data_IF_860256243253
#
_entry.id   IF_860256243253
#
_cell.length_a   1.000
_cell.length_b   1.000
_cell.length_c   1.000
_cell.angle_alpha   90.00
_cell.angle_beta   90.00
_cell.angle_gamma   90.00
#
_symmetry.space_group_name_H-M   'P 1'
#
loop_
_entity.id
_entity.type
_entity.pdbx_description
1 polymer ?
#
# COMPACT_ATOMS: atom_id res chain seq x y z
N UNK A 1 60.59 10.81 3.07
CA UNK A 1 60.46 10.67 4.10
C UNK A 1 58.81 10.13 3.98
N UNK A 2 58.65 8.65 3.84
CA UNK A 2 57.30 7.98 4.04
C UNK A 2 56.63 7.34 5.00
N UNK A 3 55.35 8.37 4.98
CA UNK A 3 54.40 8.44 5.99
C UNK A 3 53.51 6.90 5.78
N UNK A 4 53.09 6.16 6.76
CA UNK A 4 52.93 4.99 6.99
C UNK A 4 51.47 4.75 7.31
N UNK A 5 50.91 3.81 6.61
CA UNK A 5 49.52 3.50 6.26
C UNK A 5 49.02 2.66 7.88
N UNK A 6 47.67 3.53 8.28
CA UNK A 6 47.18 2.35 9.22
C UNK A 6 45.94 1.88 7.96
N UNK A 7 46.03 0.13 8.41
CA UNK A 7 45.39 -0.81 8.02
C UNK A 7 44.50 -1.09 8.81
N UNK A 8 43.06 -0.70 9.04
CA UNK A 8 41.90 -0.94 9.92
C UNK A 8 41.81 -2.15 9.45
N UNK A 9 41.73 -3.55 9.87
CA UNK A 9 41.20 -4.79 9.72
C UNK A 9 39.56 -4.76 9.69
N UNK A 10 39.07 -4.92 8.69
CA UNK A 10 38.03 -4.78 9.15
C UNK A 10 37.30 -6.51 9.39
N UNK A 11 36.91 -7.15 10.30
CA UNK A 11 36.70 -8.12 10.35
C UNK A 11 34.99 -8.45 9.78
N UNK A 12 34.92 -9.05 8.60
CA UNK A 12 33.87 -9.18 7.81
C UNK A 12 33.47 -10.72 7.90
N UNK A 13 32.83 -11.35 8.74
CA UNK A 13 32.96 -12.76 8.36
C UNK A 13 31.30 -12.97 7.57
N UNK A 14 31.35 -13.39 6.21
CA UNK A 14 30.45 -13.69 5.67
C UNK A 14 29.63 -14.46 6.27
N UNK A 15 28.23 -14.23 6.81
CA UNK A 15 26.85 -15.30 7.59
C UNK A 15 26.96 -16.21 6.48
N UNK A 16 26.74 -17.66 7.34
CA UNK A 16 26.66 -18.91 5.80
C UNK A 16 25.31 -19.74 6.48
N UNK A 17 24.33 -20.02 5.63
CA UNK A 17 23.12 -20.34 6.51
C UNK A 17 22.66 -21.42 7.03
N UNK A 18 22.11 -22.04 7.86
CA UNK A 18 21.79 -23.44 8.05
C UNK A 18 19.98 -23.47 8.27
N UNK A 19 19.68 -24.50 7.42
CA UNK A 19 18.29 -25.51 7.17
C UNK A 19 17.11 -25.08 7.98
N UNK A 20 16.33 -25.43 7.61
CA UNK A 20 14.52 -25.83 8.16
C UNK A 20 14.50 -26.44 8.92
N UNK A 21 14.03 -26.44 10.42
CA UNK A 21 12.73 -26.88 10.67
C UNK A 21 11.63 -26.33 11.73
N UNK A 22 10.49 -26.55 12.03
CA UNK A 22 9.94 -26.09 13.50
C UNK A 22 8.39 -25.09 13.04
N UNK A 23 7.60 -25.80 12.77
CA UNK A 23 6.38 -25.33 12.56
C UNK A 23 5.49 -24.82 14.46
N UNK A 24 4.67 -24.14 13.80
CA UNK A 24 3.85 -23.06 14.58
C UNK A 24 2.48 -23.69 14.46
N UNK A 25 1.76 -23.61 15.18
CA UNK A 25 0.11 -24.46 15.33
C UNK A 25 -0.25 -23.15 15.94
N UNK A 26 -1.69 -22.75 15.95
CA UNK A 26 -3.00 -22.31 16.38
C UNK A 26 -2.77 -20.27 16.60
N UNK A 27 -3.95 -20.04 15.58
CA UNK A 27 -4.74 -18.91 16.46
C UNK A 27 -6.20 -18.47 15.04
N UNK A 28 -7.15 -19.30 15.16
CA UNK A 28 -8.04 -19.31 13.69
C UNK A 28 -8.68 -17.58 14.26
N UNK A 29 -8.27 -16.55 13.26
CA UNK A 29 -9.18 -15.52 12.76
C UNK A 29 -9.86 -15.76 12.53
N UNK A 30 -11.34 -15.93 12.18
CA UNK A 30 -12.15 -15.91 10.81
C UNK A 30 -12.49 -14.40 10.25
N UNK A 31 -11.36 -14.67 8.93
CA UNK A 31 -11.69 -13.76 7.92
C UNK A 31 -12.74 -13.83 7.09
N UNK A 32 -13.63 -12.99 7.23
CA UNK A 32 -14.77 -13.28 5.98
C UNK A 32 -14.54 -12.51 5.24
N UNK A 33 -13.90 -12.54 3.57
CA UNK A 33 -14.09 -12.38 2.62
C UNK A 33 -15.66 -12.23 1.96
N UNK A 34 -16.13 -11.06 1.96
CA UNK A 34 -17.32 -11.16 1.54
C UNK A 34 -17.59 -10.85 0.07
N UNK A 35 -17.94 -11.66 -1.02
CA UNK A 35 -18.09 -11.31 -2.21
C UNK A 35 -19.48 -11.87 -2.16
N UNK A 36 -20.18 -10.55 -2.71
CA UNK A 36 -22.02 -10.08 -2.58
C UNK A 36 -22.67 -11.35 -1.68
N UNK A 37 -22.85 -10.21 -0.49
CA UNK A 37 -24.04 -10.09 0.68
C UNK A 37 -23.99 -9.20 1.31
N UNK A 38 -24.79 -8.16 1.73
CA UNK A 38 -24.97 -7.11 2.60
C UNK A 38 -25.44 -7.59 3.90
N UNK A 39 -25.18 -8.00 4.75
CA UNK A 39 -25.75 -7.91 6.32
C UNK A 39 -25.53 -6.97 7.09
N UNK A 40 -26.36 -6.53 7.64
CA UNK A 40 -26.27 -5.33 8.99
C UNK A 40 -24.93 -5.64 9.71
N UNK A 41 -24.57 -4.23 9.75
CA UNK A 41 -22.63 -4.65 10.90
C UNK A 41 -23.44 -4.84 12.39
N UNK A 42 -23.70 -6.27 12.56
CA UNK A 42 -24.80 -6.28 14.20
C UNK A 42 -23.28 -6.19 15.13
N UNK A 43 -22.54 -6.26 15.32
CA UNK A 43 -21.11 -6.02 15.58
C UNK A 43 -19.89 -5.49 15.25
N UNK A 44 -19.82 -5.18 13.92
CA UNK A 44 -18.31 -4.52 13.67
C UNK A 44 -17.87 -3.42 13.14
N UNK A 45 -17.09 -2.22 13.97
CA UNK A 45 -16.55 -1.34 13.93
C UNK A 45 -16.09 -0.94 12.48
N UNK A 46 -16.09 -1.92 11.68
CA UNK A 46 -15.47 -1.83 10.08
C UNK A 46 -16.05 -2.05 9.04
N UNK A 47 -16.03 -1.16 8.04
CA UNK A 47 -16.74 -1.12 6.73
C UNK A 47 -15.89 -1.60 5.41
N UNK A 48 -15.59 -3.02 4.92
CA UNK A 48 -14.95 -3.61 4.37
C UNK A 48 -15.38 -2.95 2.55
N UNK A 49 -14.38 -2.38 1.66
CA UNK A 49 -15.11 -1.82 0.61
C UNK A 49 -15.04 -3.26 -0.30
N UNK A 50 -15.93 -2.74 -1.30
CA UNK A 50 -16.22 -3.41 -2.39
C UNK A 50 -14.54 -3.75 -3.62
N UNK A 51 -14.63 -4.89 -4.10
CA UNK A 51 -14.03 -5.62 -4.45
C UNK A 51 -14.47 -5.17 -6.53
N UNK A 52 -14.49 -4.53 -7.29
CA UNK A 52 -14.09 -4.42 -8.52
C UNK A 52 -13.75 -3.45 -8.99
N UNK A 53 -13.01 -4.50 -9.98
CA UNK A 53 -11.70 -4.12 -10.59
C UNK A 53 -11.96 -2.88 -11.62
N UNK A 54 -11.76 -1.53 -11.28
CA UNK A 54 -12.51 -0.78 -12.16
C UNK A 54 -11.36 0.16 -13.08
N UNK A 55 -10.48 -1.01 -13.75
CA UNK A 55 -9.44 -0.20 -14.46
C UNK A 55 -7.81 -0.40 -13.60
N UNK A 56 -6.83 -0.91 -13.50
CA UNK A 56 -5.40 -0.83 -13.97
C UNK A 56 -5.48 -1.01 -15.45
N UNK A 57 -4.22 -0.66 -15.53
CA UNK A 57 -3.84 -0.50 -17.70
C UNK A 57 -3.96 -2.05 -17.76
N UNK A 58 -4.39 -2.98 -18.37
CA UNK A 58 -4.38 -4.13 -18.99
C UNK A 58 -5.01 -5.13 -18.69
N UNK A 59 -6.61 -5.03 -18.78
CA UNK A 59 -7.26 -6.09 -18.86
C UNK A 59 -8.18 -5.87 -20.44
N UNK A 60 -7.82 -6.20 -21.39
CA UNK A 60 -8.33 -6.18 -22.05
C UNK A 60 -9.67 -7.29 -22.32
N UNK A 61 -10.94 -6.67 -21.47
CA UNK A 61 -12.29 -7.61 -21.69
C UNK A 61 -12.76 -7.01 -22.75
N UNK A 62 -12.81 -7.29 -23.39
CA UNK A 62 -14.06 -7.26 -25.00
C UNK A 62 -15.44 -6.75 -23.97
N UNK A 63 -15.66 -5.57 -23.26
CA UNK A 63 -16.81 -5.44 -23.55
C UNK A 63 -17.06 -4.04 -23.47
N UNK A 64 -17.32 -3.39 -24.54
CA UNK A 64 -17.46 -1.79 -24.50
C UNK A 64 -16.50 -0.96 -23.61
N UNK A 65 -15.46 -0.43 -24.35
CA UNK A 65 -14.60 0.50 -23.66
C UNK A 65 -15.38 1.49 -22.79
N UNK A 66 -16.31 1.65 -21.96
CA UNK A 66 -16.36 2.56 -21.25
C UNK A 66 -15.39 4.05 -21.36
N UNK A 67 -16.27 5.21 -21.62
CA UNK A 67 -15.43 5.73 -21.24
C UNK A 67 -14.82 6.41 -19.84
N UNK A 68 -13.63 6.85 -19.76
CA UNK A 68 -12.72 7.66 -18.79
C UNK A 68 -13.72 8.38 -17.65
N UNK A 69 -14.46 9.35 -18.37
CA UNK A 69 -15.68 10.01 -17.67
C UNK A 69 -16.41 8.63 -17.20
N UNK A 70 -17.41 8.18 -18.01
CA UNK A 70 -18.30 7.04 -17.63
C UNK A 70 -18.04 6.29 -16.46
N UNK A 71 -16.45 5.84 -16.27
CA UNK A 71 -15.95 5.22 -14.99
C UNK A 71 -16.23 5.81 -13.99
N UNK A 72 -15.14 7.15 -14.10
CA UNK A 72 -15.40 8.28 -13.32
C UNK A 72 -16.59 8.19 -12.34
N UNK A 73 -17.50 9.02 -13.22
CA UNK A 73 -18.55 9.34 -12.88
C UNK A 73 -19.62 7.67 -11.90
N UNK A 74 -19.74 6.65 -12.71
CA UNK A 74 -19.68 5.40 -11.83
C UNK A 74 -18.94 5.16 -10.61
N UNK A 75 -18.11 5.19 -10.66
CA UNK A 75 -17.24 5.11 -8.81
C UNK A 75 -17.84 6.33 -7.83
N UNK A 76 -18.05 7.83 -8.67
CA UNK A 76 -18.56 8.18 -7.47
C UNK A 76 -20.11 8.26 -6.94
N UNK A 77 -20.81 7.42 -8.14
CA UNK A 77 -22.21 7.23 -7.75
C UNK A 77 -21.63 6.13 -6.82
N UNK A 78 -20.99 5.37 -7.00
CA UNK A 78 -21.14 4.06 -6.22
C UNK A 78 -20.64 4.71 -4.69
N UNK A 79 -19.57 5.42 -4.81
CA UNK A 79 -18.90 5.55 -3.26
C UNK A 79 -20.16 6.71 -2.61
N UNK A 80 -20.83 7.55 -3.45
CA UNK A 80 -21.85 8.26 -2.61
C UNK A 80 -23.13 7.18 -2.18
N UNK A 81 -23.36 5.95 -3.09
CA UNK A 81 -24.36 5.26 -1.99
C UNK A 81 -23.94 4.80 -0.91
N UNK A 82 -22.36 4.27 -0.86
CA UNK A 82 -22.10 3.20 0.04
C UNK A 82 -22.05 4.65 1.13
N UNK A 83 -21.27 5.27 0.80
CA UNK A 83 -20.83 7.10 1.93
C UNK A 83 -22.94 7.06 2.72
N UNK A 84 -24.14 7.41 1.62
CA UNK A 84 -25.25 7.31 2.49
C UNK A 84 -25.75 5.94 3.29
N UNK A 85 -24.62 4.84 3.20
CA UNK A 85 -25.43 3.80 3.90
C UNK A 85 -24.73 3.76 4.98
N UNK A 86 -23.50 3.62 5.13
CA UNK A 86 -22.68 4.55 6.15
C UNK A 86 -22.74 5.26 7.03
N UNK A 87 -23.16 6.40 6.92
CA UNK A 87 -23.46 7.89 7.45
C UNK A 87 -24.15 7.46 8.46
N UNK A 88 -25.12 6.70 8.94
CA UNK A 88 -26.01 6.69 10.28
C UNK A 88 -24.84 5.66 11.24
N UNK A 89 -23.48 5.19 10.83
CA UNK A 89 -22.26 4.59 11.40
C UNK A 89 -22.15 5.68 13.06
N UNK A 90 -21.79 4.96 13.81
CA UNK A 90 -21.15 5.35 14.99
C UNK A 90 -19.83 6.41 14.74
N UNK A 91 -19.53 7.15 15.93
CA UNK A 91 -18.29 7.98 15.90
C UNK A 91 -17.01 7.61 15.86
N UNK A 92 -17.03 6.37 16.05
CA UNK A 92 -15.38 5.76 16.07
C UNK A 92 -15.02 4.89 14.92
N UNK A 93 -16.16 4.39 13.88
CA UNK A 93 -15.97 3.71 12.79
C UNK A 93 -14.79 4.14 11.46
N UNK A 94 -14.04 3.20 11.35
CA UNK A 94 -12.86 3.06 10.66
C UNK A 94 -13.55 2.17 9.18
N UNK A 95 -13.12 3.10 8.03
CA UNK A 95 -13.00 2.80 6.89
C UNK A 95 -11.79 2.42 6.11
N UNK A 96 -11.19 1.39 5.40
CA UNK A 96 -10.59 0.94 4.79
C UNK A 96 -11.15 0.22 3.62
N UNK A 97 -10.58 1.23 2.42
CA UNK A 97 -10.63 1.43 0.76
C UNK A 97 -9.76 0.56 0.12
N UNK A 98 -10.17 -0.43 -0.49
CA UNK A 98 -9.47 -1.56 -1.25
C UNK A 98 -9.44 -1.90 -2.61
N UNK A 99 -10.62 -0.93 -3.62
CA UNK A 99 -10.74 -0.83 -4.17
C UNK A 99 -9.94 0.07 -5.41
N UNK A 100 -9.54 -0.64 -6.33
CA UNK A 100 -8.79 0.41 -7.45
C UNK A 100 -9.78 1.54 -8.31
N UNK A 101 -8.82 2.71 -8.91
CA UNK A 101 -7.49 3.17 -8.10
C UNK A 101 -7.69 3.57 -6.30
N UNK A 102 -6.90 2.71 -6.00
CA UNK A 102 -7.12 2.72 -4.15
C UNK A 102 -7.22 4.41 -3.85
N UNK A 103 -5.82 5.31 -3.69
CA UNK A 103 -5.64 6.50 -3.46
C UNK A 103 -6.44 6.89 -3.85
N UNK A 104 -7.09 6.95 -5.01
CA UNK A 104 -7.93 8.28 -5.34
C UNK A 104 -9.48 7.99 -5.01
N UNK A 105 -9.94 7.03 -4.63
CA UNK A 105 -11.26 6.49 -4.55
C UNK A 105 -11.18 6.50 -2.78
N UNK A 106 -9.83 6.40 -1.90
CA UNK A 106 -9.98 6.72 -0.63
C UNK A 106 -9.98 8.44 -0.56
N UNK A 107 -9.43 9.05 -1.29
CA UNK A 107 -9.70 10.41 -1.04
C UNK A 107 -11.09 10.68 -1.49
N UNK A 108 -11.45 10.43 -2.80
CA UNK A 108 -13.12 10.55 -3.10
C UNK A 108 -13.74 10.23 -1.91
N UNK A 109 -13.79 8.80 -1.55
CA UNK A 109 -14.75 8.21 -0.43
C UNK A 109 -14.53 9.65 0.97
N UNK A 110 -13.79 9.78 1.51
CA UNK A 110 -13.66 10.95 2.25
C UNK A 110 -13.93 12.16 2.24
N UNK A 111 -14.02 12.89 0.94
CA UNK A 111 -14.31 14.20 0.22
C UNK A 111 -15.85 14.44 0.48
N UNK A 112 -16.63 13.06 -0.19
CA UNK A 112 -18.37 12.66 0.26
C UNK A 112 -18.63 12.35 1.07
N UNK A 113 -18.03 11.69 2.32
CA UNK A 113 -18.97 10.58 3.77
C UNK A 113 -18.15 12.05 4.63
N UNK A 114 -17.53 13.18 4.30
CA UNK A 114 -16.75 14.02 6.04
C UNK A 114 -16.45 13.31 6.82
N UNK A 115 -16.10 11.78 6.75
CA UNK A 115 -15.43 11.31 7.69
C UNK A 115 -14.58 11.85 8.11
N UNK A 116 -13.96 12.18 9.28
CA UNK A 116 -12.51 12.85 9.61
C UNK A 116 -11.45 11.70 9.28
N UNK A 117 -10.07 12.65 8.81
CA UNK A 117 -9.07 11.84 8.12
C UNK A 117 -8.34 10.49 8.30
N UNK A 118 -8.28 10.52 9.65
CA UNK A 118 -8.19 9.79 10.60
C UNK A 118 -8.66 8.42 10.56
N UNK A 119 -9.87 8.37 10.13
CA UNK A 119 -10.58 7.50 10.20
C UNK A 119 -10.76 6.58 8.55
N UNK A 120 -10.59 7.60 7.54
CA UNK A 120 -10.80 6.87 6.22
C UNK A 120 -9.33 6.35 5.35
N UNK A 121 -9.10 5.62 5.13
CA UNK A 121 -7.89 5.37 4.58
C UNK A 121 -7.64 4.12 3.61
N UNK A 122 -6.91 3.92 2.73
CA UNK A 122 -6.71 2.84 1.58
C UNK A 122 -5.51 1.75 1.98
N UNK A 123 -6.17 0.83 1.68
CA UNK A 123 -4.91 -0.33 1.28
C UNK A 123 -3.71 -0.15 0.95
N UNK A 124 -3.26 0.99 0.24
CA UNK A 124 -1.95 1.58 -0.29
C UNK A 124 -1.33 0.72 -0.66
N UNK A 125 0.10 0.89 -0.51
CA UNK A 125 1.12 -0.05 -1.18
C UNK A 125 1.93 -1.06 -0.05
N UNK A 126 0.88 -1.33 0.90
CA UNK A 126 1.04 -2.13 1.73
C UNK A 126 1.39 -3.72 1.24
N UNK A 127 0.93 -4.13 0.19
CA UNK A 127 0.86 -5.24 -0.41
C UNK A 127 2.44 -5.51 -1.17
N UNK A 128 2.35 -4.14 -2.13
CA UNK A 128 3.20 -4.37 -2.74
C UNK A 128 4.73 -3.90 -1.82
N UNK A 129 4.84 -3.54 -0.80
CA UNK A 129 6.01 -3.27 0.31
C UNK A 129 6.28 -5.11 0.80
N UNK A 130 4.84 -5.78 1.20
CA UNK A 130 5.08 -7.51 1.56
C UNK A 130 6.03 -7.96 0.30
N UNK A 131 5.64 -7.95 -1.20
CA UNK A 131 6.39 -8.33 -2.22
C UNK A 131 7.70 -7.84 -2.13
N UNK A 132 7.66 -6.70 -2.03
CA UNK A 132 9.44 -6.48 -2.22
C UNK A 132 10.50 -6.90 -1.25
N UNK A 133 9.61 -6.98 0.17
CA UNK A 133 10.56 -7.81 1.69
C UNK A 133 10.45 -9.17 1.09
N UNK A 134 9.40 -10.22 0.57
CA UNK A 134 9.12 -11.32 0.30
C UNK A 134 10.56 -11.53 -0.95
N UNK A 135 10.51 -10.45 -2.01
CA UNK A 135 12.13 -10.65 -2.81
C UNK A 135 13.48 -10.63 -2.66
N UNK A 136 13.18 -9.48 -1.63
CA UNK A 136 14.52 -9.72 -1.31
C UNK A 136 15.01 -10.83 -0.08
N UNK A 137 13.93 -10.99 0.47
CA UNK A 137 13.86 -12.23 1.57
C UNK A 137 14.01 -14.05 0.98
N UNK A 138 13.57 -13.93 -0.45
CA UNK A 138 14.16 -14.97 -1.13
C UNK A 138 15.45 -15.42 -1.54
N UNK A 139 15.75 -13.98 -1.86
CA UNK A 139 17.38 -13.85 -2.71
C UNK A 139 18.37 -13.95 -1.47
N UNK A 140 18.02 -13.75 -0.68
CA UNK A 140 19.71 -13.32 0.30
C UNK A 140 18.79 -14.29 1.85
N UNK A 141 17.77 -15.00 1.63
CA UNK A 141 17.55 -15.99 2.55
C UNK A 141 17.60 -15.02 4.26
N UNK A 142 17.03 -14.33 3.79
CA UNK A 142 16.74 -13.62 5.44
C UNK A 142 15.25 -13.59 5.47
N UNK A 143 15.08 -13.54 6.45
CA UNK A 143 13.23 -13.82 6.93
C UNK A 143 12.28 -12.20 7.05
N UNK A 144 11.95 -12.02 6.08
CA UNK A 144 11.35 -10.79 5.53
C UNK A 144 11.01 -9.65 6.48
N UNK A 145 10.35 -10.77 7.85
CA UNK A 145 10.04 -9.46 9.36
C UNK A 145 10.87 -9.00 9.44
N UNK A 146 12.48 -9.24 9.33
CA UNK A 146 13.74 -8.68 9.60
C UNK A 146 14.24 -7.34 8.55
N UNK A 147 13.86 -7.17 7.20
CA UNK A 147 13.76 -6.43 5.92
C UNK A 147 13.14 -5.50 6.61
N UNK A 148 13.63 -3.86 6.98
CA UNK A 148 12.75 -2.83 6.87
C UNK A 148 13.18 -1.71 5.39
N UNK A 149 12.19 -2.25 4.43
CA UNK A 149 11.95 -0.98 3.53
C UNK A 149 10.35 -1.45 2.67
N UNK A 150 9.89 0.11 2.27
CA UNK A 150 8.57 0.43 2.23
C UNK A 150 8.66 0.60 0.54
N UNK A 151 7.32 0.32 -0.11
CA UNK A 151 7.38 1.18 -1.26
C UNK A 151 6.45 2.47 -0.73
N UNK A 152 6.47 3.68 -1.13
CA UNK A 152 5.78 4.63 -1.22
C UNK A 152 4.89 5.40 -2.44
N UNK A 153 4.23 6.48 -2.35
CA UNK A 153 3.69 7.21 -3.46
C UNK A 153 2.40 6.62 -3.94
N UNK A 154 2.02 6.46 -5.42
CA UNK A 154 0.32 6.43 -5.67
C UNK A 154 0.71 4.74 -6.04
N UNK A 155 -0.12 4.11 -5.37
CA UNK A 155 -0.54 3.06 -5.97
C UNK A 155 -0.48 2.19 -7.09
N UNK A 156 0.68 1.51 -8.15
CA UNK A 156 0.62 1.65 -9.62
C UNK A 156 1.96 2.14 -9.82
N UNK A 157 1.88 2.78 -10.91
CA UNK A 157 3.04 3.00 -11.55
C UNK A 157 3.25 4.25 -11.29
N UNK A 158 3.36 4.99 -10.28
CA UNK A 158 3.83 6.18 -9.48
C UNK A 158 4.32 5.69 -8.09
N UNK A 159 4.37 4.43 -8.09
CA UNK A 159 5.10 4.13 -6.70
C UNK A 159 6.60 3.87 -6.84
N UNK A 160 7.49 3.87 -5.29
CA UNK A 160 8.29 4.25 -5.64
C UNK A 160 9.39 2.85 -4.08
N UNK A 161 9.89 2.18 -4.62
CA UNK A 161 10.64 1.55 -3.44
C UNK A 161 11.64 2.54 -2.78
N UNK A 162 11.52 2.61 -1.17
CA UNK A 162 12.83 3.25 -0.74
C UNK A 162 14.00 2.81 -0.19
N UNK A 163 14.74 2.38 -0.93
CA UNK A 163 15.99 1.56 -0.62
C UNK A 163 16.84 2.33 0.37
N UNK A 164 17.26 3.75 0.28
CA UNK A 164 17.94 4.53 1.21
C UNK A 164 17.52 4.79 2.59
N UNK A 165 16.83 4.57 2.81
CA UNK A 165 16.06 4.69 4.54
C UNK A 165 15.58 2.96 4.87
N UNK A 166 15.57 1.94 3.74
CA UNK A 166 15.84 0.86 4.60
C UNK A 166 17.18 0.14 5.16
N UNK A 167 16.32 -0.79 6.25
CA UNK A 167 17.65 -1.40 7.12
C UNK A 167 17.35 -2.73 7.16
N UNK A 168 18.30 -3.60 7.08
CA UNK A 168 18.46 -4.68 8.20
C UNK A 168 18.95 -5.17 9.26
N UNK A 169 18.55 -4.99 10.63
CA UNK A 169 19.54 -5.01 11.78
C UNK A 169 20.11 -3.83 12.50
N UNK A 170 19.15 -2.46 11.58
CA UNK A 170 20.40 -1.16 11.35
C UNK A 170 21.32 -0.90 10.44
N UNK A 171 21.62 -1.99 9.52
CA UNK A 171 22.44 -2.15 8.75
C UNK A 171 21.41 -1.61 7.24
N UNK A 172 22.26 -0.07 6.58
CA UNK A 172 21.19 -0.04 5.36
C UNK A 172 21.17 -1.19 4.60
N UNK A 173 19.90 -1.11 3.70
CA UNK A 173 19.44 -2.29 2.68
C UNK A 173 20.64 -2.70 1.75
N UNK A 174 21.00 -0.92 1.44
CA UNK A 174 21.80 -0.98 0.43
C UNK A 174 23.06 -1.80 0.16
N UNK A 175 23.61 -1.18 1.31
CA UNK A 175 24.73 -1.91 2.28
C UNK A 175 24.95 -3.50 2.42
N UNK A 176 23.75 -3.68 3.27
CA UNK A 176 24.20 -5.15 3.47
C UNK A 176 23.91 -6.06 2.28
N UNK A 177 22.88 -6.01 1.73
CA UNK A 177 23.09 -6.93 0.17
C UNK A 177 23.84 -6.67 -0.84
N UNK A 178 24.53 -5.26 -0.33
CA UNK A 178 25.25 -4.95 -1.63
C UNK A 178 24.69 -4.47 -2.85
N UNK A 179 22.94 -3.58 -3.06
CA UNK A 179 22.71 -3.72 -4.22
C UNK A 179 23.24 -2.69 -5.12
N UNK A 180 23.39 -3.10 -5.94
CA UNK A 180 23.78 -2.11 -7.41
C UNK A 180 22.55 -1.41 -8.09
N UNK A 181 22.23 -0.26 -8.26
CA UNK A 181 21.44 0.00 -9.24
C UNK A 181 20.25 -0.79 -10.29
N UNK A 182 21.11 -1.48 -10.81
CA UNK A 182 20.61 -3.05 -11.88
C UNK A 182 20.05 -3.98 -10.67
N UNK A 183 20.27 -4.36 -9.60
CA UNK A 183 19.82 -4.80 -8.41
C UNK A 183 18.19 -4.30 -7.87
N UNK A 184 18.44 -3.43 -7.57
CA UNK A 184 17.46 -2.40 -7.08
C UNK A 184 16.39 -2.59 -7.86
N UNK A 185 16.76 -2.31 -9.82
CA UNK A 185 15.44 -2.20 -10.13
C UNK A 185 14.99 -3.58 -11.09
N UNK A 186 16.04 -4.75 -10.78
CA UNK A 186 15.35 -6.69 -10.79
C UNK A 186 14.50 -7.11 -9.99
N UNK A 187 14.71 -6.30 -8.73
CA UNK A 187 13.93 -6.07 -7.42
C UNK A 187 12.47 -5.87 -7.53
N UNK A 188 12.86 -4.35 -7.66
CA UNK A 188 11.42 -3.63 -7.70
C UNK A 188 10.74 -4.25 -9.09
N UNK A 189 11.10 -4.51 -9.82
CA UNK A 189 10.42 -5.53 -11.34
C UNK A 189 9.91 -6.18 -10.66
N UNK A 190 10.76 -7.23 -10.29
CA UNK A 190 10.08 -8.35 -9.81
C UNK A 190 9.29 -8.67 -8.96
N UNK A 191 8.88 -7.35 -8.20
CA UNK A 191 8.01 -7.64 -6.90
C UNK A 191 6.47 -6.75 -7.49
N UNK A 192 7.07 -6.02 -8.39
CA UNK A 192 5.56 -5.44 -9.18
C UNK A 192 5.37 -6.77 -10.20
N UNK A 193 6.27 -7.32 -11.13
CA UNK A 193 5.95 -8.53 -11.90
C UNK A 193 5.13 -9.61 -11.22
N UNK A 194 5.53 -9.85 -10.05
CA UNK A 194 4.90 -10.85 -9.12
C UNK A 194 3.49 -10.60 -9.35
N UNK A 195 2.59 -9.25 -9.51
CA UNK A 195 1.59 -9.36 -9.34
C UNK A 195 0.83 -9.81 -10.67
N UNK A 196 1.51 -9.05 -12.05
CA UNK A 196 0.61 -9.59 -13.12
C UNK A 196 0.90 -10.84 -13.20
N UNK A 197 1.71 -11.61 -13.06
CA UNK A 197 2.20 -12.87 -13.36
C UNK A 197 0.77 -13.95 -12.59
N UNK A 198 0.62 -13.26 -11.16
CA UNK A 198 -0.67 -13.90 -10.58
C UNK A 198 -2.07 -13.83 -11.10
N UNK A 199 -1.97 -12.82 -12.07
CA UNK A 199 -3.53 -11.90 -12.21
C UNK A 199 -3.58 -12.98 -13.71
N UNK A 200 -2.16 -12.65 -14.75
CA UNK A 200 -2.15 -13.78 -15.99
C UNK A 200 -2.28 -15.19 -15.76
N UNK A 201 -1.85 -15.53 -14.73
CA UNK A 201 -2.07 -17.50 -14.40
C UNK A 201 -3.14 -17.73 -13.97
N UNK A 202 -4.01 -16.53 -12.93
CA UNK A 202 -5.45 -17.34 -12.09
C UNK A 202 -6.29 -16.06 -12.74
N UNK A 203 -6.20 -15.38 -13.38
CA UNK A 203 -7.26 -13.87 -13.42
C UNK A 203 -7.51 -13.16 -12.86
N UNK A 204 -6.91 -13.14 -11.12
CA UNK A 204 -7.31 -12.10 -10.47
C UNK A 204 -6.53 -12.27 -9.12
N UNK A 205 -6.17 -11.50 -7.98
CA UNK A 205 -5.65 -11.38 -6.78
C UNK A 205 -5.50 -11.50 -5.66
N UNK A 206 -6.66 -11.81 -5.61
CA UNK A 206 -7.67 -11.56 -4.55
C UNK A 206 -7.06 -12.27 -2.80
N UNK A 207 -6.13 -13.54 -2.75
CA UNK A 207 -5.61 -13.66 -1.65
C UNK A 207 -4.91 -13.10 -1.07
N UNK A 208 -3.79 -12.63 -1.82
CA UNK A 208 -2.88 -11.60 -1.08
C UNK A 208 -3.92 -10.52 -0.39
N UNK A 209 -4.61 -9.69 -1.30
CA UNK A 209 -5.24 -8.96 -0.87
C UNK A 209 -6.03 -9.16 0.30
N UNK A 210 -6.58 -10.08 0.50
CA UNK A 210 -7.36 -11.21 1.71
C UNK A 210 -6.73 -10.86 2.87
N UNK A 211 -5.28 -11.55 2.74
CA UNK A 211 -4.58 -11.28 3.72
C UNK A 211 -4.08 -10.14 4.37
N UNK A 212 -3.81 -9.04 3.24
CA UNK A 212 -3.69 -7.57 3.54
C UNK A 212 -4.59 -6.64 4.51
N UNK A 213 -6.03 -7.73 4.17
CA UNK A 213 -6.93 -6.25 4.89
C UNK A 213 -7.29 -7.00 6.14
N UNK A 214 -6.86 -8.38 6.26
CA UNK A 214 -6.83 -9.24 7.49
C UNK A 214 -5.84 -8.60 8.72
N UNK A 215 -4.68 -8.89 8.17
CA UNK A 215 -3.98 -8.31 9.13
C UNK A 215 -3.62 -6.72 8.83
N UNK A 216 -4.06 -5.98 8.34
CA UNK A 216 -4.62 -4.13 8.96
C UNK A 216 -5.52 -4.19 9.50
N UNK A 217 -6.66 -5.21 9.39
CA UNK A 217 -7.94 -5.28 10.70
C UNK A 217 -7.72 -5.35 11.86
N UNK A 218 -6.54 -6.57 11.85
CA UNK A 218 -5.93 -6.91 13.31
C UNK A 218 -5.17 -5.80 13.69
N UNK A 219 -4.54 -5.00 12.96
CA UNK A 219 -3.88 -3.78 13.63
C UNK A 219 -4.56 -2.56 14.02
N UNK A 220 -5.57 -2.48 13.35
CA UNK A 220 -6.38 -1.77 13.81
C UNK A 220 -7.17 -2.08 15.33
N UNK A 221 -7.63 -3.26 15.29
CA UNK A 221 -8.26 -3.84 16.55
C UNK A 221 -7.46 -4.03 17.98
N UNK A 222 -6.39 -4.44 17.48
CA UNK A 222 -5.02 -4.79 18.20
C UNK A 222 -4.37 -3.70 19.14
N UNK A 223 -4.74 -2.26 18.46
CA UNK A 223 -3.92 -0.99 19.14
C UNK A 223 -3.01 -1.09 19.31
N UNK A 224 -2.06 -1.84 18.68
CA UNK A 224 -0.47 -2.19 18.46
C UNK A 224 0.36 -1.35 17.91
N UNK A 225 -0.09 0.32 17.76
CA UNK A 225 0.72 1.01 17.20
C UNK A 225 1.68 1.09 16.04
N UNK A 226 1.42 -0.30 15.05
CA UNK A 226 1.53 -0.51 13.97
C UNK A 226 2.11 0.46 13.10
N UNK A 227 3.06 0.04 12.11
CA UNK A 227 3.11 0.98 11.00
C UNK A 227 3.09 0.20 9.63
N UNK A 228 1.98 0.80 8.93
CA UNK A 228 1.68 -0.22 7.48
C UNK A 228 1.87 1.25 6.23
N UNK A 229 1.79 0.53 4.96
CA UNK A 229 2.21 1.71 3.90
C UNK A 229 0.72 1.78 3.63
N UNK A 230 -0.14 2.73 4.30
CA UNK A 230 -1.61 2.90 3.62
C UNK A 230 -1.87 4.15 2.84
N UNK A 231 -2.73 4.18 2.29
CA UNK A 231 -3.10 5.79 1.49
C UNK A 231 -3.61 6.28 2.51
N UNK A 232 -3.28 7.31 2.52
CA UNK A 232 -3.66 8.43 3.85
C UNK A 232 -3.41 9.94 3.31
N UNK A 233 -4.20 10.53 4.19
CA UNK A 233 -4.28 11.92 3.96
C UNK A 233 -2.69 12.23 4.54
N UNK A 234 -1.67 13.15 3.16
CA UNK A 234 -0.38 13.57 3.64
C UNK A 234 -0.72 14.85 3.70
N UNK A 235 -0.41 16.13 4.84
CA UNK A 235 -0.70 17.24 4.59
C UNK A 235 0.22 18.39 3.27
N UNK A 236 1.43 17.18 3.50
CA UNK A 236 2.58 18.30 2.65
C UNK A 236 2.48 18.40 1.22
N UNK A 237 1.75 17.56 0.87
CA UNK A 237 1.11 17.32 -0.59
C UNK A 237 -0.23 17.34 -0.83
N UNK A 238 -0.98 17.76 0.44
CA UNK A 238 -2.55 17.84 0.04
C UNK A 238 -3.46 17.06 -0.66
N UNK A 239 -3.05 15.58 -0.49
CA UNK A 239 -3.93 14.57 -1.30
C UNK A 239 -3.89 12.98 0.25
N UNK A 240 -4.66 12.08 -1.08
CA UNK A 240 -4.07 11.29 -0.40
C UNK A 240 -2.97 10.45 -0.98
N UNK A 241 -2.22 9.83 -0.22
CA UNK A 241 -1.13 9.22 -1.19
C UNK A 241 -0.53 7.78 0.05
N UNK A 242 0.07 6.64 -0.36
CA UNK A 242 0.53 5.30 -0.09
C UNK A 242 1.80 6.09 1.32
N UNK A 243 2.16 5.71 1.76
CA UNK A 243 2.58 5.71 3.04
C UNK A 243 2.64 5.36 4.60
N UNK A 244 4.32 5.29 4.76
CA UNK A 244 4.07 4.75 6.89
C UNK A 244 3.20 5.69 7.27
N UNK A 245 2.33 4.89 7.71
CA UNK A 245 1.27 5.28 9.09
C UNK A 245 1.62 4.55 10.31
N UNK A 246 1.50 5.47 11.26
CA UNK A 246 0.83 4.61 12.80
C UNK A 246 -0.43 4.31 12.57
N UNK A 247 -0.75 3.15 13.11
CA UNK A 247 -2.27 2.72 13.54
C UNK A 247 -2.86 2.80 14.37
N UNK A 248 -3.87 2.79 15.26
CA UNK A 248 -4.42 2.71 16.27
C UNK A 248 -6.18 2.38 16.21
N UNK A 249 -6.42 1.81 17.68
CA UNK A 249 -7.87 1.79 17.43
C UNK A 249 -8.99 2.67 16.75
N UNK A 250 -8.16 4.24 17.01
CA UNK A 250 -8.80 5.78 16.63
C UNK A 250 -8.45 5.53 14.52
N UNK A 251 -7.93 4.91 14.42
CA UNK A 251 -7.62 5.20 13.00
C UNK A 251 -5.87 5.30 12.76
N UNK A 252 -5.70 6.49 11.43
CA UNK A 252 -4.23 6.55 11.58
C UNK A 252 -3.90 7.79 12.75
N UNK A 253 -3.08 7.89 13.17
CA UNK A 253 -2.18 8.57 14.83
C UNK A 253 -1.24 9.22 13.98
N UNK A 254 -0.75 9.18 12.88
CA UNK A 254 0.16 9.71 12.38
C UNK A 254 0.86 9.46 11.18
N UNK A 255 1.59 9.99 9.95
CA UNK A 255 2.32 9.95 9.42
C UNK A 255 3.92 9.37 9.59
N UNK A 256 4.96 8.81 9.34
CA UNK A 256 6.29 8.41 9.41
C UNK A 256 6.90 9.47 8.90
N UNK A 257 8.00 10.54 9.03
CA UNK A 257 8.59 11.10 8.22
C UNK A 257 9.71 10.61 7.31
N UNK A 258 9.68 10.76 6.19
CA UNK A 258 10.60 9.84 4.95
C UNK A 258 11.74 11.09 4.37
N UNK A 259 13.00 11.21 4.75
CA UNK A 259 14.19 11.38 4.04
C UNK A 259 13.88 11.08 2.66
N UNK A 260 13.31 11.65 1.28
CA UNK A 260 13.43 11.36 -0.24
C UNK A 260 14.63 11.87 -0.40
N UNK A 261 15.22 11.44 -1.49
CA UNK A 261 16.35 11.88 -2.66
C UNK A 261 15.45 12.82 -3.59
N UNK A 262 16.13 13.80 -4.28
CA UNK A 262 15.45 14.83 -5.35
C UNK A 262 14.46 14.19 -6.18
N UNK A 263 15.21 13.04 -6.97
CA UNK A 263 14.76 12.02 -8.05
C UNK A 263 13.43 11.34 -7.70
N UNK A 264 13.46 11.16 -6.28
CA UNK A 264 12.27 10.44 -5.62
C UNK A 264 11.01 11.04 -5.23
N UNK A 265 11.56 12.66 -4.50
CA UNK A 265 10.92 13.85 -4.40
C UNK A 265 9.63 14.26 -5.77
N UNK A 266 10.57 13.83 -7.14
CA UNK A 266 9.90 14.71 -7.96
C UNK A 266 8.80 13.23 -8.29
N UNK A 267 8.84 12.16 -8.47
CA UNK A 267 8.09 11.01 -8.56
C UNK A 267 7.25 11.33 -7.52
N UNK A 268 7.32 11.17 -6.52
CA UNK A 268 6.21 11.63 -5.27
C UNK A 268 5.28 12.81 -5.73
N UNK A 269 5.59 13.63 -5.90
CA UNK A 269 4.89 14.96 -6.60
C UNK A 269 4.05 14.90 -7.67
N UNK A 270 4.52 14.00 -8.39
CA UNK A 270 4.37 13.50 -10.01
C UNK A 270 2.68 12.63 -9.54
N UNK A 271 2.76 12.00 -8.17
CA UNK A 271 2.09 10.99 -7.65
C UNK A 271 0.87 11.50 -7.20
N UNK A 272 1.29 12.59 -6.74
CA UNK A 272 0.18 13.46 -5.86
C UNK A 272 -0.38 14.22 -6.74
N UNK A 273 0.29 14.95 -7.85
CA UNK A 273 -0.43 15.46 -8.90
C UNK A 273 -1.74 14.81 -9.71
N UNK A 274 -1.16 13.21 -10.15
CA UNK A 274 -2.10 12.41 -10.87
C UNK A 274 -3.58 12.36 -9.81
N UNK A 275 -3.12 12.03 -8.65
CA UNK A 275 -4.34 11.82 -7.78
C UNK A 275 -5.45 12.98 -7.82
N UNK A 276 -4.77 14.18 -6.88
CA UNK A 276 -5.42 15.28 -7.42
C UNK A 276 -6.14 15.71 -8.14
N UNK A 277 -5.91 15.43 -9.71
CA UNK A 277 -6.37 15.51 -10.53
C UNK A 277 -7.24 14.57 -11.13
N UNK A 278 -7.02 13.27 -10.99
CA UNK A 278 -8.19 12.41 -10.81
C UNK A 278 -9.39 13.13 -9.84
N UNK A 279 -8.87 13.22 -8.64
CA UNK A 279 -10.13 13.62 -7.45
C UNK A 279 -11.14 14.76 -8.23
N UNK A 280 -10.42 15.69 -8.91
CA UNK A 280 -11.16 16.88 -9.07
C UNK A 280 -11.72 16.43 -10.43
N UNK A 281 -11.59 15.95 -11.16
CA UNK A 281 -11.94 15.40 -12.16
C UNK A 281 -13.44 14.58 -11.99
N UNK A 282 -13.16 13.83 -10.66
CA UNK A 282 -14.66 12.88 -10.08
C UNK A 282 -15.80 13.68 -9.97
N UNK A 283 -15.08 15.21 -8.81
CA UNK A 283 -16.23 15.87 -8.26
C UNK A 283 -16.45 17.21 -9.17
N UNK A 284 -15.66 17.54 -10.32
CA UNK A 284 -16.15 18.37 -11.23
C UNK A 284 -16.56 17.64 -12.80
N UNK A 285 -16.70 16.91 -13.40
CA UNK A 285 -16.68 16.43 -14.61
C UNK A 285 -17.04 17.26 -15.66
N UNK A 286 -17.55 18.27 -15.32
CA UNK A 286 -18.09 19.39 -16.28
C UNK A 286 -16.38 20.46 -16.60
N UNK A 287 -15.50 20.71 -15.76
CA UNK A 287 -14.75 21.87 -15.52
C UNK A 287 -13.64 21.12 -16.28
N UNK A 288 -13.01 19.89 -16.52
CA UNK A 288 -12.18 19.55 -17.12
C UNK A 288 -12.08 19.77 -18.65
N UNK A 289 -12.64 20.58 -19.66
CA UNK A 289 -12.43 21.03 -20.78
C UNK A 289 -11.81 22.24 -21.00
N UNK A 290 -10.45 22.57 -20.99
CA UNK A 290 -10.23 23.62 -21.22
C UNK A 290 -8.54 23.11 -21.14
#
# INVERSE_FOLDING_TARGET
MRRRGHGSSGCGVPYRHPGSDGGIQGCEQRVHCYHHRWRKAEEGRYVESIHKDTGGRHFKNKKKSETREALLQRNVRILSSIAKSILPVKDDTLVLLVANPVDILTQLFQEISGIPRERVFGSGTFLDTMRLRTELSMRYNIAATHIHTYIVGMHGDLQIPLWGVGNVASVPVEEFFRLTEKDKKAIGDAARDKAYKIISAKGSTYYGIGACVAKLSAGFTQNRHQIYQLSTWHPQYGCYLSWPAVVSKKGVSGIVPVALTVKETEIVKKAAATIRFGVKNALNPKKSKL
#
